data_IF_835386249476
#
_entry.id   IF_835386249476
#
_cell.length_a   1.000
_cell.length_b   1.000
_cell.length_c   1.000
_cell.angle_alpha   90.00
_cell.angle_beta   90.00
_cell.angle_gamma   90.00
#
_symmetry.space_group_name_H-M   'P 1'
#
loop_
_entity.id
_entity.type
_entity.pdbx_description
1 polymer ?
#
# COMPACT_ATOMS: atom_id res chain seq x y z
N UNK A 1 -7.14 0.57 5.09
CA UNK A 1 -5.97 2.10 4.48
C UNK A 1 -6.35 3.05 6.31
N UNK A 2 -5.49 2.93 6.73
CA UNK A 2 -4.97 3.40 8.11
C UNK A 2 -4.79 5.33 7.54
N UNK A 3 -5.86 5.56 8.68
CA UNK A 3 -5.59 7.56 8.56
C UNK A 3 -5.18 7.62 9.88
N UNK A 4 -3.91 8.30 9.55
CA UNK A 4 -2.98 9.71 9.91
C UNK A 4 -3.37 10.82 10.92
N UNK A 5 -3.32 11.70 11.81
CA UNK A 5 -2.93 12.65 11.99
C UNK A 5 -1.74 13.18 11.37
N UNK A 6 -1.39 14.73 11.29
CA UNK A 6 -0.57 15.35 11.23
C UNK A 6 0.71 14.83 11.66
N UNK A 7 0.53 14.70 12.87
CA UNK A 7 1.65 14.32 14.22
C UNK A 7 2.48 12.75 13.63
N UNK A 8 1.59 12.12 13.39
CA UNK A 8 2.01 10.70 12.89
C UNK A 8 2.29 10.40 11.74
N UNK A 9 1.65 11.34 10.84
CA UNK A 9 2.37 11.29 8.89
C UNK A 9 3.70 12.07 9.19
N UNK A 10 4.19 12.63 10.18
CA UNK A 10 5.31 13.08 10.48
C UNK A 10 6.72 12.31 10.62
N UNK A 11 6.05 10.85 11.22
CA UNK A 11 6.79 9.99 12.02
C UNK A 11 7.42 8.76 10.62
N UNK A 12 6.50 9.41 9.42
CA UNK A 12 6.80 8.49 8.43
C UNK A 12 7.70 8.15 7.77
N UNK A 13 8.75 7.40 6.66
CA UNK A 13 10.17 7.41 6.38
C UNK A 13 9.74 8.77 5.33
N UNK A 14 10.72 9.99 5.06
CA UNK A 14 10.72 10.61 4.10
C UNK A 14 10.98 9.89 2.66
N UNK A 15 9.98 10.69 1.91
CA UNK A 15 9.24 10.28 0.86
C UNK A 15 8.02 9.75 0.44
N UNK A 16 7.43 9.51 1.26
CA UNK A 16 6.35 9.14 1.97
C UNK A 16 5.63 10.25 1.06
N UNK A 17 4.16 9.48 0.21
CA UNK A 17 3.31 10.20 0.06
C UNK A 17 1.46 10.04 0.20
N UNK A 18 1.04 10.95 0.60
CA UNK A 18 -0.49 11.09 1.37
C UNK A 18 -1.21 11.76 0.73
N UNK A 19 -2.97 10.93 0.31
CA UNK A 19 -4.20 11.62 0.02
C UNK A 19 -4.62 12.17 1.58
N UNK A 20 -4.31 13.72 0.94
CA UNK A 20 -4.71 14.49 2.35
C UNK A 20 -6.33 14.47 1.99
N UNK A 21 -7.41 13.94 3.36
CA UNK A 21 -8.33 14.80 3.09
C UNK A 21 -9.00 15.76 4.35
N UNK A 22 -9.70 17.06 4.32
CA UNK A 22 -9.76 18.05 4.62
C UNK A 22 -11.23 18.23 5.36
N UNK A 23 -12.07 17.54 4.50
CA UNK A 23 -13.45 17.45 5.15
C UNK A 23 -14.21 15.73 5.60
N UNK A 24 -14.73 15.43 6.75
CA UNK A 24 -15.87 14.93 7.11
C UNK A 24 -16.57 14.38 5.66
N UNK A 25 -16.86 15.12 4.79
CA UNK A 25 -17.59 15.28 3.43
C UNK A 25 -17.14 14.66 2.18
N UNK A 26 -15.87 14.62 2.28
CA UNK A 26 -14.51 13.71 1.32
C UNK A 26 -14.42 14.54 0.31
N UNK A 27 -14.42 15.57 -0.28
CA UNK A 27 -13.76 16.83 -0.88
C UNK A 27 -12.62 17.68 -0.61
N UNK A 28 -11.38 17.06 -0.37
CA UNK A 28 -10.21 17.83 -1.35
C UNK A 28 -9.32 16.75 -1.42
N UNK A 29 -9.22 16.22 -2.47
CA UNK A 29 -8.27 14.90 -2.95
C UNK A 29 -6.81 15.72 -2.95
N UNK A 30 -6.01 15.79 -2.83
CA UNK A 30 -4.68 16.38 -3.18
C UNK A 30 -3.42 15.49 -2.25
N UNK A 31 -2.58 15.69 -3.77
CA UNK A 31 -0.90 14.42 -2.87
C UNK A 31 0.15 15.26 -1.94
N UNK A 32 -0.01 14.73 -1.02
CA UNK A 32 1.41 15.80 -0.23
C UNK A 32 2.63 14.37 -0.15
N UNK A 33 3.69 15.07 0.01
CA UNK A 33 4.64 14.15 0.13
C UNK A 33 5.81 14.61 0.91
N UNK A 34 6.22 13.68 2.10
CA UNK A 34 7.37 13.86 2.94
C UNK A 34 8.41 14.13 2.59
N UNK A 35 8.74 15.82 2.97
CA UNK A 35 10.44 15.92 2.50
C UNK A 35 11.34 16.10 3.89
N UNK A 36 12.65 16.46 3.47
CA UNK A 36 13.26 17.07 4.73
C UNK A 36 14.22 18.04 3.91
N UNK A 37 14.60 19.24 4.91
CA UNK A 37 15.27 20.18 4.63
C UNK A 37 16.42 19.55 5.32
N UNK A 38 17.76 21.08 5.46
CA UNK A 38 19.05 21.25 6.60
C UNK A 38 18.47 20.89 8.15
N UNK A 39 17.17 21.26 8.18
CA UNK A 39 16.76 21.04 9.82
C UNK A 39 15.36 20.99 9.98
N UNK A 40 14.28 20.58 9.27
CA UNK A 40 12.97 20.15 9.43
C UNK A 40 12.38 19.40 8.45
N UNK A 41 11.90 18.17 8.71
CA UNK A 41 10.97 17.76 8.17
C UNK A 41 9.66 18.32 7.51
N UNK A 42 9.07 18.60 6.60
CA UNK A 42 7.84 18.92 6.61
C UNK A 42 7.18 18.46 5.47
N UNK A 43 5.69 18.99 4.74
CA UNK A 43 4.85 17.92 3.84
C UNK A 43 4.61 19.02 2.95
N UNK A 44 4.53 18.54 1.67
CA UNK A 44 4.92 19.51 0.17
C UNK A 44 4.18 18.84 -0.73
N UNK A 45 3.19 19.93 -1.29
CA UNK A 45 2.25 19.64 -2.22
C UNK A 45 2.86 18.96 -3.43
N UNK A 46 2.47 17.54 -4.15
CA UNK A 46 2.89 17.35 -5.24
C UNK A 46 2.74 18.03 -6.73
N UNK A 47 1.89 18.34 -6.58
CA UNK A 47 1.21 19.63 -7.61
C UNK A 47 0.47 20.91 -7.44
N UNK A 48 0.83 21.30 -6.52
CA UNK A 48 0.20 22.46 -5.52
C UNK A 48 1.02 23.66 -5.62
N UNK A 49 0.19 24.74 -5.58
CA UNK A 49 0.48 26.16 -4.74
C UNK A 49 1.13 26.02 -3.58
N UNK A 50 2.44 26.21 -3.03
CA UNK A 50 2.47 26.51 -1.42
C UNK A 50 1.88 26.51 -0.59
N UNK A 51 1.31 25.84 0.21
CA UNK A 51 0.44 26.02 1.47
C UNK A 51 1.17 26.64 2.87
N UNK A 52 0.53 27.76 3.32
CA UNK A 52 1.34 28.00 4.54
C UNK A 52 0.93 27.14 5.82
N UNK A 53 1.79 26.62 6.61
CA UNK A 53 1.39 25.48 7.68
C UNK A 53 0.54 25.78 8.78
N UNK A 54 0.15 27.32 8.97
CA UNK A 54 -0.99 27.82 9.90
C UNK A 54 -2.54 26.78 9.11
N UNK A 55 -2.58 27.04 8.17
CA UNK A 55 -3.97 26.16 7.34
C UNK A 55 -4.27 24.57 8.05
N UNK A 56 -3.47 24.10 8.59
CA UNK A 56 -3.33 22.62 9.36
C UNK A 56 -3.90 22.79 10.62
N UNK A 57 -3.30 23.43 11.58
CA UNK A 57 -3.58 23.32 12.90
C UNK A 57 -5.08 23.39 13.54
N UNK A 58 -6.18 23.71 12.61
CA UNK A 58 -7.45 24.04 12.44
C UNK A 58 -8.65 22.87 11.94
N UNK A 59 -8.03 22.36 11.16
CA UNK A 59 -8.60 21.61 10.61
C UNK A 59 -8.28 19.55 11.00
N UNK A 60 -9.24 19.15 10.53
CA UNK A 60 -9.46 17.39 11.20
C UNK A 60 -8.91 16.88 9.96
N UNK A 61 -7.34 17.31 9.55
CA UNK A 61 -7.08 16.60 8.42
C UNK A 61 -6.67 14.97 8.49
N UNK A 62 -6.64 14.17 7.43
CA UNK A 62 -6.13 12.89 7.97
C UNK A 62 -5.74 13.00 6.83
N UNK A 63 -4.17 12.01 6.77
CA UNK A 63 -3.63 12.03 6.01
C UNK A 63 -3.46 10.43 5.46
N UNK A 64 -3.58 9.91 4.49
CA UNK A 64 -3.67 8.45 3.99
C UNK A 64 -2.32 7.98 3.40
N UNK A 65 -1.34 7.08 3.72
CA UNK A 65 0.06 7.41 2.97
C UNK A 65 -0.67 6.10 1.93
N UNK A 66 -0.62 6.47 1.00
CA UNK A 66 -0.23 5.91 -0.50
C UNK A 66 0.99 4.93 -0.76
N UNK A 67 1.25 3.96 -0.70
CA UNK A 67 2.04 2.42 -0.67
C UNK A 67 2.43 2.82 -2.05
N UNK A 68 4.03 2.79 -2.00
CA UNK A 68 4.37 2.62 -3.18
C UNK A 68 4.37 1.24 -3.60
N UNK A 69 4.87 0.68 -5.09
CA UNK A 69 4.72 -0.64 -5.51
C UNK A 69 6.42 -0.57 -5.46
N UNK A 70 6.54 -1.93 -5.00
CA UNK A 70 7.72 -2.58 -4.69
C UNK A 70 8.04 -3.47 -6.18
N UNK A 71 9.66 -4.05 -5.87
CA UNK A 71 10.05 -4.90 -6.87
C UNK A 71 9.24 -6.66 -6.26
N UNK A 72 9.49 -7.50 -6.94
CA UNK A 72 8.86 -8.79 -6.55
C UNK A 72 10.44 -9.19 -5.49
N UNK A 73 11.66 -8.66 -6.12
CA UNK A 73 12.98 -8.92 -5.55
C UNK A 73 13.02 -8.51 -3.33
N UNK A 74 12.31 -6.94 -3.56
CA UNK A 74 12.30 -6.72 -2.38
C UNK A 74 10.79 -7.05 -1.78
N UNK A 75 10.58 -7.79 -2.02
CA UNK A 75 9.14 -8.53 -1.49
C UNK A 75 9.57 -9.67 -0.80
N UNK A 76 10.87 -10.43 -1.56
CA UNK A 76 11.05 -11.68 -1.32
C UNK A 76 12.59 -11.61 0.20
N UNK A 77 13.32 -10.78 0.06
CA UNK A 77 14.18 -10.19 0.73
C UNK A 77 13.77 -9.66 2.11
N UNK A 78 12.25 -9.27 2.40
CA UNK A 78 11.29 -9.14 3.10
C UNK A 78 10.30 -9.87 4.39
N UNK A 79 10.55 -9.89 5.68
CA UNK A 79 9.67 -10.66 5.89
C UNK A 79 8.24 -10.03 6.44
N UNK A 80 7.84 -8.86 6.00
CA UNK A 80 6.41 -8.53 5.72
C UNK A 80 5.34 -9.39 5.29
N UNK A 81 4.47 -8.41 5.13
CA UNK A 81 3.04 -9.52 4.45
C UNK A 81 2.94 -8.48 3.05
N UNK A 82 2.59 -8.63 2.10
CA UNK A 82 2.92 -8.77 0.77
C UNK A 82 1.10 -8.71 -0.07
N UNK A 83 0.45 -7.81 -1.03
CA UNK A 83 -0.47 -7.73 -1.94
C UNK A 83 0.33 -7.63 -3.03
N UNK A 84 -0.61 -8.42 -4.23
CA UNK A 84 -0.10 -8.21 -5.74
C UNK A 84 -0.99 -7.78 -6.55
N UNK A 85 -0.90 -6.91 -7.58
CA UNK A 85 -2.21 -6.45 -8.29
C UNK A 85 -1.59 -6.73 -9.51
N UNK A 86 -2.38 -7.63 -10.31
CA UNK A 86 -2.04 -7.85 -11.72
C UNK A 86 -4.10 -8.86 -12.22
N UNK A 87 -4.12 -8.68 -13.43
CA UNK A 87 -5.24 -8.76 -14.40
C UNK A 87 -5.32 -10.58 -13.93
N UNK A 88 -4.43 -11.29 -14.19
CA UNK A 88 -4.21 -13.02 -13.66
C UNK A 88 -4.83 -13.05 -12.42
N UNK A 89 -4.86 -12.45 -10.83
CA UNK A 89 -4.76 -12.15 -9.61
C UNK A 89 -6.12 -12.17 -9.63
N UNK A 90 -6.92 -13.55 -10.10
CA UNK A 90 -8.43 -13.50 -8.95
C UNK A 90 -8.51 -13.45 -7.89
N UNK A 91 -9.99 -13.19 -7.08
CA UNK A 91 -10.28 -13.46 -5.62
C UNK A 91 -10.58 -15.40 -5.81
N UNK A 92 -9.85 -16.09 -4.89
CA UNK A 92 -10.08 -17.52 -4.46
C UNK A 92 -11.09 -17.48 -3.12
N UNK A 93 -12.25 -17.58 -3.78
CA UNK A 93 -13.27 -18.27 -2.39
C UNK A 93 -13.18 -19.13 -1.30
N UNK A 94 -12.13 -20.35 -1.58
CA UNK A 94 -11.67 -21.09 -1.02
C UNK A 94 -10.84 -22.37 -1.42
N UNK A 95 -9.98 -23.00 -0.71
CA UNK A 95 -8.71 -23.40 -1.25
C UNK A 95 -9.33 -25.02 -0.10
N UNK A 96 -10.28 -25.35 -0.32
CA UNK A 96 -10.97 -26.33 0.45
C UNK A 96 -10.43 -27.70 0.47
N UNK A 97 -10.07 -28.24 -0.97
CA UNK A 97 -9.70 -29.62 -1.23
C UNK A 97 -8.57 -30.15 -1.11
N UNK A 98 -7.14 -29.69 -0.80
CA UNK A 98 -5.89 -30.46 -1.07
C UNK A 98 -4.89 -30.28 0.41
N UNK A 99 -5.68 -29.49 1.95
CA UNK A 99 -4.85 -29.81 2.82
C UNK A 99 -5.92 -29.60 4.13
N UNK A 100 -6.76 -30.41 4.35
CA UNK A 100 -7.29 -30.53 5.66
C UNK A 100 -6.52 -29.46 7.16
N UNK A 101 -5.85 -28.95 6.89
CA UNK A 101 -4.98 -27.94 7.69
C UNK A 101 -5.26 -26.50 8.36
N UNK A 102 -5.45 -25.94 7.13
CA UNK A 102 -5.90 -24.15 7.16
C UNK A 102 -6.84 -23.73 5.79
N UNK A 103 -7.68 -23.32 5.91
CA UNK A 103 -8.91 -22.74 5.30
C UNK A 103 -8.47 -21.31 4.73
N UNK A 104 -7.54 -21.35 3.65
CA UNK A 104 -6.87 -20.44 3.37
C UNK A 104 -8.04 -19.35 2.56
N UNK A 105 -8.26 -18.37 3.02
CA UNK A 105 -9.08 -17.47 1.68
C UNK A 105 -7.84 -16.65 1.00
N UNK A 106 -8.28 -16.51 0.25
CA UNK A 106 -7.56 -15.60 -0.24
C UNK A 106 -8.21 -14.30 -1.06
N UNK A 107 -8.35 -13.45 -0.88
CA UNK A 107 -9.22 -11.91 -1.25
C UNK A 107 -8.40 -10.81 -1.78
N UNK A 108 -8.97 -10.58 -3.20
CA UNK A 108 -8.29 -9.86 -4.27
C UNK A 108 -7.83 -8.73 -3.25
N UNK A 109 -6.73 -7.96 -3.42
CA UNK A 109 -6.01 -6.94 -2.25
C UNK A 109 -5.83 -7.04 -0.98
N UNK A 110 -5.96 -8.09 -0.64
CA UNK A 110 -5.68 -7.89 1.41
C UNK A 110 -4.34 -8.33 1.16
N UNK A 111 -3.08 -8.14 2.01
CA UNK A 111 -2.10 -7.99 2.26
C UNK A 111 -2.06 -10.10 3.22
N UNK A 112 -0.72 -10.40 2.73
CA UNK A 112 -0.42 -11.84 3.34
C UNK A 112 0.48 -12.73 3.13
N UNK A 113 1.54 -13.03 3.78
CA UNK A 113 2.66 -13.72 3.79
C UNK A 113 2.98 -14.45 2.44
N UNK A 114 4.10 -14.19 2.20
CA UNK A 114 4.72 -14.30 0.38
C UNK A 114 4.32 -16.00 0.03
N UNK A 115 4.82 -16.90 1.11
CA UNK A 115 4.31 -18.20 0.90
C UNK A 115 2.91 -18.63 0.73
N UNK A 116 2.16 -18.11 1.39
CA UNK A 116 0.37 -18.05 1.40
C UNK A 116 0.12 -17.63 -0.08
N UNK A 117 0.46 -16.64 -0.55
CA UNK A 117 0.48 -15.62 -1.79
C UNK A 117 0.46 -16.50 -3.10
N UNK A 118 2.47 -17.31 -3.45
CA UNK A 118 2.63 -18.13 -3.51
C UNK A 118 1.78 -19.07 -3.81
N UNK A 119 1.70 -19.76 -2.85
CA UNK A 119 0.28 -21.04 -2.69
C UNK A 119 -0.91 -21.11 -3.49
N UNK A 120 -1.35 -19.98 -3.27
CA UNK A 120 -2.65 -19.71 -3.92
C UNK A 120 -2.66 -18.99 -5.68
N UNK A 121 -1.38 -18.42 -5.73
CA UNK A 121 -1.12 -18.59 -6.77
C UNK A 121 -0.74 -20.02 -7.68
N UNK A 122 0.01 -20.61 -7.20
CA UNK A 122 0.59 -22.04 -8.05
C UNK A 122 -0.82 -22.98 -8.11
N UNK A 123 -1.81 -22.89 -7.00
CA UNK A 123 -3.10 -23.49 -7.42
C UNK A 123 -3.83 -23.14 -8.53
N UNK A 124 -3.87 -21.45 -9.16
CA UNK A 124 -5.20 -21.04 -9.76
C UNK A 124 -4.52 -20.83 -11.19
N UNK A 125 -3.38 -20.53 -11.02
CA UNK A 125 -2.42 -19.75 -12.12
C UNK A 125 -1.88 -21.02 -12.86
N UNK A 126 -1.67 -20.68 -14.05
CA UNK A 126 -0.83 -21.75 -15.03
C UNK A 126 1.05 -21.20 -14.33
N UNK A 127 1.75 -22.05 -15.30
CA UNK A 127 3.17 -21.48 -14.78
C UNK A 127 3.40 -20.24 -15.77
N UNK A 128 2.97 -19.92 -16.92
CA UNK A 128 3.16 -18.68 -17.36
C UNK A 128 2.57 -17.49 -16.82
N UNK A 129 1.44 -17.77 -16.18
CA UNK A 129 0.94 -16.87 -15.82
C UNK A 129 1.42 -16.19 -14.43
N UNK A 130 2.04 -17.64 -13.86
CA UNK A 130 2.82 -16.93 -12.49
C UNK A 130 3.94 -16.03 -12.79
N UNK A 131 4.48 -16.32 -13.79
CA UNK A 131 5.95 -15.85 -14.49
C UNK A 131 5.46 -14.49 -14.55
N UNK A 132 4.20 -14.17 -15.68
CA UNK A 132 4.06 -12.51 -16.17
C UNK A 132 3.40 -12.10 -14.56
N UNK A 133 3.02 -12.65 -13.61
CA UNK A 133 2.94 -11.90 -12.48
C UNK A 133 3.92 -11.25 -11.50
N UNK A 134 4.83 -12.44 -11.97
CA UNK A 134 6.34 -11.94 -11.03
C UNK A 134 7.18 -10.81 -11.52
N UNK A 135 6.81 -10.89 -13.21
CA UNK A 135 7.61 -9.68 -14.08
C UNK A 135 7.36 -8.43 -14.04
N UNK A 136 5.52 -8.52 -14.13
CA UNK A 136 4.63 -7.42 -14.58
C UNK A 136 3.95 -6.78 -13.42
N UNK A 137 3.56 -7.99 -12.23
CA UNK A 137 2.77 -7.55 -11.29
C UNK A 137 2.86 -6.28 -10.23
N UNK A 138 2.42 -5.58 -9.93
CA UNK A 138 2.44 -4.47 -9.30
C UNK A 138 2.45 -4.36 -7.35
N UNK A 139 3.86 -4.84 -7.01
CA UNK A 139 3.70 -5.60 -5.54
C UNK A 139 3.95 -4.57 -4.45
N UNK A 140 3.25 -5.12 -3.09
CA UNK A 140 2.91 -4.18 -2.03
C UNK A 140 3.44 -4.66 -1.08
N UNK A 141 4.52 -4.18 0.15
CA UNK A 141 4.45 -4.23 1.60
C UNK A 141 3.52 -3.83 2.75
N UNK A 142 3.39 -4.69 3.42
CA UNK A 142 2.76 -4.12 4.41
C UNK A 142 3.70 -3.17 5.33
N UNK A 143 3.06 -2.03 5.93
CA UNK A 143 3.59 -0.96 6.81
C UNK A 143 3.90 -1.56 8.07
#
# INVERSE_FOLDING_TARGET
MKQLNIIEAMKMPIGTEFEVNYDNKGRAISNMILKENDSDKYLDWINGPPLKVFDFLFSNIKFIPIQKPVSFMEVVNSNKRCKVEHEYVKEIRRLSDLCFVYKLEFKKGEYMPLNYLMYALGYHCSQEDIQEIIKNGIWYLEE
#
